data_IF_181172675537
#
_entry.id   IF_181172675537
#
_cell.length_a   1.000
_cell.length_b   1.000
_cell.length_c   1.000
_cell.angle_alpha   90.00
_cell.angle_beta   90.00
_cell.angle_gamma   90.00
#
_symmetry.space_group_name_H-M   'P 1'
#
loop_
_entity.id
_entity.type
_entity.pdbx_description
1 polymer ?
#
# COMPACT_ATOMS: atom_id res chain seq x y z
N UNK A 1 13.11 7.37 1.76
CA UNK A 1 11.58 7.95 2.43
C UNK A 1 10.89 7.12 2.53
N UNK A 2 9.77 7.67 3.66
CA UNK A 2 8.21 6.81 4.17
C UNK A 2 7.33 7.25 3.75
N UNK A 3 6.72 6.60 2.69
CA UNK A 3 4.69 7.28 2.57
C UNK A 3 3.64 6.64 3.16
N UNK A 4 3.18 6.89 4.05
CA UNK A 4 1.90 5.92 4.48
C UNK A 4 0.76 6.71 3.89
N UNK A 5 -0.18 5.62 3.21
CA UNK A 5 -1.50 5.79 3.14
C UNK A 5 -2.66 5.30 3.19
N UNK A 6 -3.45 5.45 3.97
CA UNK A 6 -4.79 5.54 4.68
C UNK A 6 -5.70 5.02 3.76
N UNK A 7 -6.48 3.80 2.95
CA UNK A 7 -7.80 3.31 2.25
C UNK A 7 -8.68 2.70 2.43
N UNK A 8 -9.57 3.13 2.66
CA UNK A 8 -10.88 2.53 2.93
C UNK A 8 -11.73 2.19 1.34
N UNK A 9 -11.80 1.02 1.58
CA UNK A 9 -12.67 -0.13 0.40
C UNK A 9 -14.04 -0.35 0.66
N UNK A 10 -14.80 -0.44 -0.06
CA UNK A 10 -16.56 -1.32 -0.51
C UNK A 10 -15.77 -2.74 -0.63
N UNK A 11 -16.88 -3.42 -0.20
CA UNK A 11 -17.02 -4.93 0.32
C UNK A 11 -17.10 -5.60 -1.64
N UNK A 12 -16.65 -4.52 -2.65
CA UNK A 12 -16.90 -5.29 -3.95
C UNK A 12 -15.13 -4.82 -4.44
N UNK A 13 -14.48 -4.13 -3.10
CA UNK A 13 -13.00 -4.02 -3.16
C UNK A 13 -11.91 -2.91 -4.24
N UNK A 14 -13.55 -1.65 -3.90
CA UNK A 14 -13.27 -0.57 -4.40
C UNK A 14 -12.98 0.51 -3.91
N UNK A 15 -12.56 1.77 -3.96
CA UNK A 15 -11.89 2.51 -3.46
C UNK A 15 -13.39 3.38 -2.76
N UNK A 16 -13.53 3.40 -1.47
CA UNK A 16 -14.21 4.26 -0.94
C UNK A 16 -14.01 5.83 -0.52
N UNK A 17 -13.96 6.63 -1.57
CA UNK A 17 -13.13 7.88 -1.42
C UNK A 17 -11.53 7.76 -1.80
N UNK A 18 -10.82 9.03 -1.76
CA UNK A 18 -9.89 9.27 -2.32
C UNK A 18 -8.96 8.88 -1.19
N UNK A 19 -8.02 7.93 -2.00
CA UNK A 19 -6.50 7.41 -0.19
C UNK A 19 -6.33 8.75 0.01
N UNK A 20 -6.10 8.63 1.29
CA UNK A 20 -5.25 10.14 1.90
C UNK A 20 -3.98 9.65 2.86
N UNK A 21 -2.98 10.68 2.59
CA UNK A 21 -2.06 10.80 3.72
C UNK A 21 -1.83 10.18 4.66
N UNK A 22 -1.31 8.92 5.43
CA UNK A 22 -1.12 9.44 6.47
C UNK A 22 -0.17 10.04 7.65
N UNK A 23 -0.24 10.13 8.98
CA UNK A 23 0.57 11.16 9.92
C UNK A 23 2.24 10.50 9.88
N UNK A 24 2.29 9.42 9.61
CA UNK A 24 3.45 8.12 9.57
C UNK A 24 4.14 9.10 7.59
N UNK A 25 3.51 9.72 7.60
CA UNK A 25 4.48 10.01 5.28
C UNK A 25 5.52 10.66 5.89
N UNK A 26 6.57 10.96 5.30
CA UNK A 26 7.99 11.76 5.47
C UNK A 26 6.99 13.05 4.61
N UNK A 27 7.12 14.26 4.94
CA UNK A 27 7.12 15.81 4.36
C UNK A 27 7.84 15.65 3.09
N UNK A 28 6.90 16.21 2.18
CA UNK A 28 7.46 16.37 0.73
C UNK A 28 7.79 17.42 0.70
N UNK A 29 9.06 17.87 1.35
CA UNK A 29 9.97 18.81 1.09
C UNK A 29 10.58 19.15 -0.39
N UNK A 30 11.20 18.04 -1.36
CA UNK A 30 11.57 18.11 -2.61
C UNK A 30 10.52 17.83 -3.82
N UNK A 31 11.00 18.17 -4.70
CA UNK A 31 10.01 17.70 -6.09
C UNK A 31 9.92 15.56 -6.22
N UNK A 32 11.04 15.45 -5.97
CA UNK A 32 11.16 13.65 -6.05
C UNK A 32 10.28 13.23 -4.85
N UNK A 33 10.37 13.90 -3.89
CA UNK A 33 9.78 13.72 -2.77
C UNK A 33 8.04 13.70 -2.78
N UNK A 34 7.59 14.36 -3.58
CA UNK A 34 6.24 15.00 -4.02
C UNK A 34 5.71 13.89 -5.18
N UNK A 35 6.82 13.72 -6.35
CA UNK A 35 6.61 12.67 -6.81
C UNK A 35 6.46 11.61 -6.66
N UNK A 36 7.19 10.92 -5.64
CA UNK A 36 7.43 9.59 -4.88
C UNK A 36 6.01 9.76 -4.22
N UNK A 37 5.07 10.03 -3.94
CA UNK A 37 4.00 10.22 -3.27
C UNK A 37 2.78 10.25 -4.12
N UNK A 38 2.67 11.10 -4.62
CA UNK A 38 1.88 11.01 -6.65
C UNK A 38 1.83 9.76 -6.84
N UNK A 39 3.32 9.19 -6.97
CA UNK A 39 2.96 7.55 -7.41
C UNK A 39 2.76 6.45 -6.53
N UNK A 40 2.92 6.85 -5.66
CA UNK A 40 2.22 5.62 -4.74
C UNK A 40 0.99 5.83 -4.07
N UNK A 41 0.21 7.56 -4.50
CA UNK A 41 -1.26 7.10 -4.41
C UNK A 41 -1.95 6.74 -5.93
N UNK A 42 -1.26 7.04 -6.75
CA UNK A 42 -1.80 6.75 -8.72
C UNK A 42 -1.89 5.12 -8.23
N UNK A 43 -0.43 4.29 -7.53
CA UNK A 43 -0.28 3.04 -7.72
C UNK A 43 -1.55 1.62 -6.67
N UNK A 44 -2.39 2.88 -5.83
CA UNK A 44 -3.40 2.65 -5.11
C UNK A 44 -4.47 2.63 -6.06
N UNK A 45 -5.02 3.79 -6.73
CA UNK A 45 -6.13 4.25 -7.10
C UNK A 45 -6.19 3.18 -8.70
N UNK A 46 -5.29 2.65 -9.31
CA UNK A 46 -5.04 2.25 -10.37
C UNK A 46 -5.27 0.50 -9.92
N UNK A 47 -4.58 0.00 -8.73
CA UNK A 47 -4.90 -1.12 -8.31
C UNK A 47 -6.14 -1.82 -8.51
N UNK A 48 -7.07 -1.08 -8.46
CA UNK A 48 -8.95 -1.43 -8.31
C UNK A 48 -9.28 -2.38 -9.84
N UNK A 49 -10.48 -3.14 -9.19
CA UNK A 49 -10.46 -3.50 -8.25
C UNK A 49 -10.30 -4.63 -6.95
N UNK A 50 -9.91 -4.56 -6.07
CA UNK A 50 -8.85 -5.38 -5.16
C UNK A 50 -10.12 -6.83 -4.73
N UNK A 51 -9.22 -7.66 -5.85
CA UNK A 51 -10.02 -9.38 -5.41
C UNK A 51 -9.21 -9.81 -4.14
N UNK A 52 -10.57 -9.76 -2.82
CA UNK A 52 -10.34 -9.68 -1.77
C UNK A 52 -11.57 -10.56 -1.24
N UNK A 53 -11.73 -12.00 -0.12
CA UNK A 53 -12.35 -12.64 0.06
C UNK A 53 -13.29 -11.67 1.07
N UNK A 54 -14.60 -11.89 0.63
CA UNK A 54 -15.89 -10.97 0.75
C UNK A 54 -15.76 -11.26 2.56
N UNK A 55 -15.47 -12.67 2.92
CA UNK A 55 -15.70 -13.46 4.59
C UNK A 55 -14.92 -12.60 5.52
N UNK A 56 -14.22 -11.95 4.66
CA UNK A 56 -13.25 -11.02 5.58
C UNK A 56 -13.01 -9.37 5.40
N UNK A 57 -14.61 -8.80 4.79
CA UNK A 57 -14.36 -7.55 4.37
C UNK A 57 -13.90 -6.71 5.88
N UNK A 58 -14.78 -7.35 7.09
CA UNK A 58 -14.57 -6.11 8.54
C UNK A 58 -13.09 -5.98 8.71
N UNK A 59 -11.61 -7.12 7.91
CA UNK A 59 -10.43 -6.80 8.21
C UNK A 59 -9.86 -6.17 7.57
N UNK A 60 -10.29 -5.88 6.13
CA UNK A 60 -9.73 -5.60 5.21
C UNK A 60 -10.14 -4.28 4.89
N UNK A 61 -11.17 -3.94 5.19
CA UNK A 61 -12.22 -2.75 4.69
C UNK A 61 -11.47 -1.49 4.50
N UNK A 62 -10.82 -1.44 5.72
CA UNK A 62 -9.56 -0.21 6.16
C UNK A 62 -8.43 -0.57 6.57
N UNK A 63 -7.29 -0.45 5.39
CA UNK A 63 -6.14 -0.72 6.00
C UNK A 63 -4.75 0.17 5.85
N UNK A 64 -3.70 0.23 6.24
CA UNK A 64 -2.66 1.30 6.19
C UNK A 64 -1.86 0.45 4.98
N UNK A 65 -1.30 1.25 3.98
CA UNK A 65 0.05 1.11 3.31
C UNK A 65 1.18 2.05 3.36
N UNK A 66 2.23 0.99 3.50
CA UNK A 66 3.81 1.99 3.89
C UNK A 66 4.60 1.41 2.58
N UNK A 67 5.06 2.83 2.09
CA UNK A 67 5.64 2.76 0.35
C UNK A 67 7.30 2.91 1.46
N UNK A 68 8.21 2.43 1.04
CA UNK A 68 9.53 2.50 1.51
C UNK A 68 10.73 2.96 0.13
N UNK A 69 11.12 4.05 0.02
CA UNK A 69 12.32 3.99 -0.71
C UNK A 69 13.16 3.10 -1.08
N UNK A 70 13.50 2.73 0.45
CA UNK A 70 14.69 1.16 0.50
C UNK A 70 13.78 0.24 1.58
N UNK A 71 14.06 -0.74 0.92
CA UNK A 71 12.86 -1.68 2.22
C UNK A 71 13.89 -2.02 3.48
N UNK A 72 13.40 -2.13 4.70
CA UNK A 72 14.26 -2.34 5.85
C UNK A 72 15.10 -3.80 5.55
N UNK A 73 16.34 -3.83 5.75
CA UNK A 73 17.02 -5.00 5.72
C UNK A 73 17.86 -5.41 4.88
N UNK A 74 17.69 -4.52 3.12
CA UNK A 74 18.63 -4.56 2.20
C UNK A 74 20.04 -4.64 2.50
N UNK A 75 20.78 -5.19 2.99
CA UNK A 75 21.96 -4.97 3.26
C UNK A 75 22.42 -7.23 3.17
N UNK A 76 22.19 -7.39 1.82
CA UNK A 76 22.34 -8.44 1.43
C UNK A 76 21.71 -9.54 1.94
N UNK A 77 21.17 -10.59 0.46
CA UNK A 77 20.80 -11.71 0.22
C UNK A 77 19.16 -12.00 1.08
N UNK A 78 18.04 -12.73 0.18
CA UNK A 78 17.01 -12.67 0.35
C UNK A 78 16.87 -14.64 1.35
N UNK A 79 16.72 -14.12 2.66
CA UNK A 79 16.49 -15.32 3.11
C UNK A 79 15.09 -15.53 3.15
N UNK A 80 15.04 -17.27 2.35
CA UNK A 80 13.65 -17.78 2.22
C UNK A 80 13.17 -18.71 3.42
N UNK A 81 11.71 -18.52 3.84
CA UNK A 81 11.83 -19.14 4.57
C UNK A 81 10.68 -18.61 6.07
N UNK A 82 9.91 -17.61 5.69
CA UNK A 82 8.78 -17.06 6.72
C UNK A 82 7.24 -16.10 6.22
N UNK A 83 6.89 -16.95 6.48
CA UNK A 83 5.33 -17.14 6.01
C UNK A 83 5.13 -16.21 4.85
N UNK A 84 4.23 -16.88 3.82
CA UNK A 84 3.49 -16.24 2.77
C UNK A 84 2.90 -15.42 2.60
N UNK A 85 3.23 -14.07 2.87
CA UNK A 85 2.68 -12.96 2.96
C UNK A 85 2.62 -12.64 1.13
N UNK A 86 3.53 -12.77 0.46
CA UNK A 86 3.20 -13.09 -0.86
C UNK A 86 1.49 -13.11 -1.47
N UNK A 87 1.44 -13.90 -0.48
CA UNK A 87 0.22 -14.06 -1.61
C UNK A 87 -1.13 -12.75 -0.71
N UNK A 88 -1.23 -12.66 -0.07
CA UNK A 88 -1.57 -11.28 0.81
C UNK A 88 -1.34 -10.09 0.19
N UNK A 89 -0.16 -10.39 -0.79
CA UNK A 89 -0.31 -8.66 -1.47
C UNK A 89 -1.03 -8.28 -2.41
N UNK A 90 -2.09 -7.64 -1.48
CA UNK A 90 -3.40 -6.85 -2.03
C UNK A 90 -3.41 -5.99 -3.52
N UNK A 91 -1.98 -5.65 -3.78
CA UNK A 91 -1.57 -4.97 -4.99
C UNK A 91 -0.72 -5.70 -6.38
N UNK A 92 -1.01 -7.52 -6.07
CA UNK A 92 -0.02 -8.18 -6.53
C UNK A 92 -1.13 -8.92 -8.13
N UNK A 93 -2.10 -8.07 -8.41
CA UNK A 93 -2.82 -8.22 -9.75
C UNK A 93 -2.62 -6.68 -10.33
N UNK A 94 -2.33 -6.31 -10.00
CA UNK A 94 -1.73 -5.15 -10.74
C UNK A 94 -0.52 -5.25 -11.10
#
# INVERSE_FOLDING_TARGET
>A
MKVEIRIDLTREGRLDGQPVLGPGSAAATTDFARAYQESALRAITECQPYNLPVEYYDQWKKFTSVFLETPPGQTGKPAAGELDTRKLSICRGC
#
